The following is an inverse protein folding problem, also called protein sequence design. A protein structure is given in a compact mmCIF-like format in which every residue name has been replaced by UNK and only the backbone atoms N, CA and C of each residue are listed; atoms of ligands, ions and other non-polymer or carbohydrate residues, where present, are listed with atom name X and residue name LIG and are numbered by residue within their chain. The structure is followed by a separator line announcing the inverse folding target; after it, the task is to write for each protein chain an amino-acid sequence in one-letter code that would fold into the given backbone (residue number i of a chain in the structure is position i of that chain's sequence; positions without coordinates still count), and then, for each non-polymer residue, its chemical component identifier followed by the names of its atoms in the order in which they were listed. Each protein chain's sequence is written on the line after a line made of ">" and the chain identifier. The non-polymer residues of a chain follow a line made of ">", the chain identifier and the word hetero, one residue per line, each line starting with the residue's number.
data_IF_496598691190
#
_entry.id   IF_496598691190
#
_cell.length_a   1.000
_cell.length_b   1.000
_cell.length_c   1.000
_cell.angle_alpha   90.00
_cell.angle_beta   90.00
_cell.angle_gamma   90.00
#
_symmetry.space_group_name_H-M   'P 1'
#
loop_
_entity.id
_entity.type
_entity.pdbx_description
1 polymer ?
#
# COMPACT_ATOMS: atom_id res chain seq x y z
N UNK A 1 -14.82 -12.87 -12.40
CA UNK A 1 -15.39 -13.55 -13.24
C UNK A 1 -16.52 -12.01 -14.23
N UNK A 2 -16.57 -12.28 -14.96
CA UNK A 2 -17.28 -11.14 -15.90
C UNK A 2 -19.12 -11.97 -15.70
N UNK A 3 -19.67 -11.03 -15.90
CA UNK A 3 -21.31 -11.36 -15.92
C UNK A 3 -21.25 -11.63 -17.00
N UNK A 4 -22.82 -12.56 -17.06
CA UNK A 4 -23.01 -13.13 -18.33
C UNK A 4 -23.88 -11.80 -19.23
N UNK A 5 -23.44 -12.20 -20.59
CA UNK A 5 -23.75 -10.59 -21.67
C UNK A 5 -22.67 -10.85 -22.48
N UNK A 6 -23.17 -9.77 -23.51
CA UNK A 6 -22.27 -9.63 -25.00
C UNK A 6 -20.54 -8.76 -24.69
N UNK A 7 -19.70 -9.33 -25.01
CA UNK A 7 -18.39 -8.39 -25.17
C UNK A 7 -17.98 -8.47 -26.29
N UNK A 8 -17.04 -7.39 -26.36
CA UNK A 8 -16.23 -7.34 -27.73
C UNK A 8 -14.75 -7.87 -27.10
N UNK A 9 -14.31 -8.72 -27.64
CA UNK A 9 -12.77 -9.10 -27.92
C UNK A 9 -12.43 -8.15 -28.92
N UNK A 10 -11.51 -7.58 -27.96
CA UNK A 10 -10.07 -6.76 -29.19
C UNK A 10 -8.60 -7.89 -28.95
N UNK A 11 -8.30 -8.28 -29.81
CA UNK A 11 -6.56 -8.81 -30.26
C UNK A 11 -5.92 -7.76 -30.75
N UNK A 12 -4.71 -6.94 -30.06
CA UNK A 12 -4.00 -6.25 -30.47
C UNK A 12 -2.54 -6.73 -30.47
N UNK A 13 -2.17 -6.93 -32.18
CA UNK A 13 -0.73 -7.42 -32.20
C UNK A 13 -0.29 -6.40 -33.42
N UNK A 14 0.94 -5.50 -32.62
CA UNK A 14 1.77 -4.92 -33.43
C UNK A 14 0.54 -3.74 -33.40
N UNK A 15 0.55 -3.30 -34.74
CA UNK A 15 -0.81 -2.01 -35.19
C UNK A 15 -2.06 -3.01 -36.31
N UNK A 16 -2.05 -4.01 -36.33
CA UNK A 16 -2.99 -4.47 -36.35
C UNK A 16 -3.77 -4.86 -35.33
N UNK A 17 -5.20 -4.46 -34.89
CA UNK A 17 -6.52 -4.52 -33.69
C UNK A 17 -7.79 -5.64 -35.12
N UNK A 18 -8.02 -6.26 -34.15
CA UNK A 18 -8.97 -7.58 -35.07
C UNK A 18 -10.18 -7.19 -33.47
N UNK A 19 -11.34 -7.50 -33.96
CA UNK A 19 -12.50 -7.46 -33.16
C UNK A 19 -13.68 -8.40 -33.12
N UNK A 20 -13.81 -9.67 -32.42
CA UNK A 20 -14.99 -10.11 -32.18
C UNK A 20 -16.06 -10.20 -31.15
N UNK A 21 -17.40 -10.38 -31.26
CA UNK A 21 -17.93 -10.61 -30.24
C UNK A 21 -18.29 -11.73 -29.97
N UNK A 22 -18.06 -11.54 -28.48
CA UNK A 22 -18.68 -12.88 -27.33
C UNK A 22 -19.91 -13.16 -26.79
N UNK A 23 -20.47 -13.56 -27.05
CA UNK A 23 -21.41 -14.10 -25.93
C UNK A 23 -21.58 -14.63 -24.56
N UNK A 24 -21.22 -14.17 -23.89
CA UNK A 24 -21.19 -15.12 -22.41
C UNK A 24 -22.28 -15.26 -22.18
N UNK A 25 -22.67 -16.64 -21.76
CA UNK A 25 -23.98 -17.45 -20.66
C UNK A 25 -23.78 -17.88 -19.49
N UNK A 26 -24.53 -17.88 -18.16
CA UNK A 26 -24.08 -18.59 -17.61
C UNK A 26 -24.70 -20.23 -17.70
N UNK A 27 -23.80 -21.09 -16.99
CA UNK A 27 -24.19 -22.59 -17.01
C UNK A 27 -25.68 -23.16 -16.23
N UNK A 28 -26.60 -23.24 -17.82
CA UNK A 28 -28.22 -23.34 -17.04
C UNK A 28 -28.26 -24.65 -15.80
N UNK A 29 -27.13 -24.91 -15.44
CA UNK A 29 -27.32 -25.84 -14.88
C UNK A 29 -27.31 -25.52 -13.15
N UNK A 30 -26.03 -24.04 -13.03
CA UNK A 30 -25.93 -23.48 -11.84
C UNK A 30 -27.21 -22.34 -11.61
N UNK A 31 -27.72 -22.06 -10.03
CA UNK A 31 -28.15 -21.32 -9.72
C UNK A 31 -26.84 -20.02 -9.22
N UNK A 32 -26.95 -19.26 -10.23
CA UNK A 32 -26.11 -18.04 -9.40
C UNK A 32 -26.77 -16.90 -9.32
N UNK A 33 -26.50 -16.22 -8.16
CA UNK A 33 -27.18 -15.21 -8.01
C UNK A 33 -25.81 -14.15 -8.16
N UNK A 34 -26.72 -13.24 -9.25
CA UNK A 34 -26.36 -12.06 -10.02
C UNK A 34 -25.98 -10.84 -9.38
N UNK A 35 -27.03 -10.80 -8.46
CA UNK A 35 -27.54 -9.86 -7.64
C UNK A 35 -26.15 -9.76 -6.21
N UNK A 36 -26.27 -10.74 -5.34
CA UNK A 36 -24.76 -11.54 -4.39
C UNK A 36 -23.63 -10.75 -4.93
N UNK A 37 -23.44 -11.39 -6.01
CA UNK A 37 -22.10 -11.64 -7.09
C UNK A 37 -21.89 -10.02 -7.19
N UNK A 38 -22.81 -9.03 -7.95
CA UNK A 38 -22.24 -7.35 -8.39
C UNK A 38 -22.51 -7.04 -6.59
N UNK A 39 -23.25 -7.13 -5.95
CA UNK A 39 -22.89 -6.53 -4.52
C UNK A 39 -21.54 -6.54 -3.69
N UNK A 40 -20.97 -8.36 -3.74
CA UNK A 40 -20.08 -8.64 -3.48
C UNK A 40 -18.97 -7.80 -4.19
N UNK A 41 -18.81 -7.48 -5.31
CA UNK A 41 -17.97 -6.46 -6.50
C UNK A 41 -18.30 -5.53 -6.08
N UNK A 42 -19.04 -4.78 -5.86
CA UNK A 42 -19.09 -3.77 -5.38
C UNK A 42 -18.35 -2.98 -3.89
N UNK A 43 -18.39 -4.52 -2.95
CA UNK A 43 -17.68 -4.30 -1.77
C UNK A 43 -16.66 -4.88 -1.56
N UNK A 44 -15.92 -5.33 -2.66
CA UNK A 44 -14.57 -5.62 -2.87
C UNK A 44 -13.89 -4.22 -3.84
N UNK A 45 -14.23 -3.67 -4.35
CA UNK A 45 -13.80 -2.40 -4.81
C UNK A 45 -13.53 -0.99 -3.67
N UNK A 46 -13.85 -1.38 -2.91
CA UNK A 46 -14.43 -0.38 -1.71
C UNK A 46 -12.95 -0.93 -0.60
N UNK A 47 -12.96 -2.16 -0.34
CA UNK A 47 -11.83 -2.82 -0.14
C UNK A 47 -10.16 -2.74 -0.89
N UNK A 48 -10.44 -2.79 -2.13
CA UNK A 48 -9.27 -2.21 -2.71
C UNK A 48 -8.85 -0.95 -2.88
N UNK A 49 -9.86 0.08 -2.92
CA UNK A 49 -9.29 1.35 -3.24
C UNK A 49 -8.44 1.85 -1.20
N UNK A 50 -8.74 1.14 0.04
CA UNK A 50 -7.95 0.73 0.74
C UNK A 50 -6.78 0.38 0.54
N UNK A 51 -6.09 -0.05 0.33
CA UNK A 51 -5.52 -1.34 -0.45
C UNK A 51 -4.63 -0.33 -1.32
N UNK A 52 -5.10 0.72 -1.77
CA UNK A 52 -4.58 1.40 -2.61
C UNK A 52 -4.23 2.42 -2.25
N UNK A 53 -4.77 3.10 -1.50
CA UNK A 53 -4.80 4.12 -0.27
C UNK A 53 -3.25 3.60 0.45
N UNK A 54 -3.17 2.64 0.70
CA UNK A 54 -2.25 1.95 1.83
C UNK A 54 -0.99 2.05 1.05
N UNK A 55 -0.90 1.18 -0.07
CA UNK A 55 -0.01 1.21 -1.06
C UNK A 55 1.25 2.72 -0.91
N UNK A 56 0.08 3.22 -1.37
CA UNK A 56 0.73 4.92 -1.57
C UNK A 56 1.22 5.62 -0.56
N UNK A 57 0.94 5.19 1.32
CA UNK A 57 1.24 5.40 1.91
C UNK A 57 2.87 4.91 2.32
N UNK A 58 2.94 3.76 1.79
CA UNK A 58 4.55 2.49 1.74
C UNK A 58 5.30 3.02 0.90
N UNK A 59 4.56 3.25 -0.42
CA UNK A 59 5.82 3.86 -1.39
C UNK A 59 6.27 5.52 -0.54
N UNK A 60 5.59 6.22 -0.59
CA UNK A 60 6.00 6.98 0.18
C UNK A 60 7.07 6.79 1.27
N UNK A 61 7.34 6.21 2.20
CA UNK A 61 8.24 5.77 2.74
C UNK A 61 9.05 4.95 2.37
N UNK A 62 8.50 4.05 1.55
CA UNK A 62 9.93 3.58 0.61
C UNK A 62 11.05 4.67 0.11
N UNK A 63 10.56 5.44 -0.72
CA UNK A 63 10.87 6.28 -1.16
C UNK A 63 12.63 7.36 -0.12
N UNK A 64 11.56 7.35 0.72
CA UNK A 64 12.34 8.01 2.01
C UNK A 64 13.34 7.30 2.53
N UNK A 65 13.22 5.84 2.56
CA UNK A 65 13.88 4.73 3.25
C UNK A 65 15.36 4.49 2.38
N UNK A 66 14.95 4.99 0.94
CA UNK A 66 15.67 4.12 0.26
C UNK A 66 16.71 5.72 -0.02
N UNK A 67 16.17 6.62 -0.44
CA UNK A 67 16.84 8.18 0.17
C UNK A 67 17.47 7.90 1.01
N UNK A 68 17.46 7.75 2.20
CA UNK A 68 18.30 7.92 3.77
C UNK A 68 19.59 6.76 3.16
N UNK A 69 19.42 5.56 2.79
CA UNK A 69 20.19 4.24 2.80
C UNK A 69 21.19 4.96 1.50
N UNK A 70 20.80 5.62 0.18
CA UNK A 70 21.74 6.31 -0.47
C UNK A 70 22.97 7.24 0.23
N UNK A 71 21.97 7.98 1.05
CA UNK A 71 22.37 9.76 1.43
C UNK A 71 23.44 9.11 2.85
N UNK A 72 23.77 7.77 3.41
CA UNK A 72 24.41 7.12 4.80
C UNK A 72 25.50 6.74 3.81
N UNK A 73 25.84 6.14 2.85
CA UNK A 73 27.23 6.15 2.51
C UNK A 73 27.78 7.50 1.75
N UNK A 74 27.00 8.55 1.49
CA UNK A 74 27.97 9.98 1.29
C UNK A 74 28.06 11.01 2.72
N UNK A 75 27.04 10.69 2.94
CA UNK A 75 27.99 11.32 4.96
C UNK A 75 28.57 10.92 5.76
N UNK A 76 28.93 8.95 5.90
CA UNK A 76 29.91 8.40 6.41
C UNK A 76 31.38 8.94 5.54
N UNK A 77 31.71 9.57 4.12
CA UNK A 77 32.54 9.98 3.84
C UNK A 77 33.04 11.93 4.42
N UNK A 78 31.75 12.32 5.12
CA UNK A 78 31.63 13.56 5.49
C UNK A 78 31.49 13.33 7.36
N UNK A 79 32.38 14.44 7.73
CA UNK A 79 32.05 14.72 9.22
C UNK A 79 30.59 15.19 9.35
N UNK A 80 29.54 13.65 9.66
CA UNK A 80 28.36 14.05 10.02
C UNK A 80 28.25 14.70 11.01
N UNK A 81 27.48 15.50 11.35
CA UNK A 81 26.69 16.41 12.60
C UNK A 81 25.89 15.30 13.13
N UNK A 82 25.84 14.96 14.98
CA UNK A 82 25.61 14.56 15.39
C UNK A 82 24.14 14.41 15.28
N UNK A 83 23.45 15.35 15.16
CA UNK A 83 22.19 15.14 14.70
C UNK A 83 21.14 14.76 13.31
N UNK A 84 22.12 14.56 12.34
CA UNK A 84 21.96 14.45 11.40
C UNK A 84 21.52 12.69 11.31
N UNK A 85 22.61 12.10 12.15
CA UNK A 85 22.88 10.31 12.48
C UNK A 85 21.65 10.60 13.61
N UNK A 86 21.42 11.36 14.65
CA UNK A 86 19.96 11.20 15.46
C UNK A 86 18.38 11.16 14.71
N UNK A 87 18.61 11.24 13.87
CA UNK A 87 17.39 11.93 12.96
C UNK A 87 17.19 10.86 11.91
N UNK A 88 18.30 10.06 11.02
CA UNK A 88 18.21 9.14 10.41
C UNK A 88 17.65 8.16 11.41
N UNK A 89 17.90 8.08 12.67
CA UNK A 89 17.87 6.86 13.61
C UNK A 89 16.49 6.86 13.99
N UNK A 90 15.80 8.03 14.17
CA UNK A 90 14.41 8.26 14.38
C UNK A 90 13.75 8.06 13.27
N UNK A 91 14.35 8.38 11.96
CA UNK A 91 13.32 8.11 11.24
C UNK A 91 12.91 6.40 10.49
N UNK A 92 14.46 5.57 10.55
CA UNK A 92 14.94 4.38 10.51
C UNK A 92 14.14 4.05 11.25
N UNK A 93 13.43 4.24 12.86
CA UNK A 93 12.85 3.33 14.12
C UNK A 93 11.22 3.82 13.48
N UNK A 94 11.05 5.09 13.30
CA UNK A 94 9.53 5.40 12.86
C UNK A 94 9.14 4.66 11.74
N UNK A 95 10.06 4.27 11.09
CA UNK A 95 9.68 3.24 9.92
C UNK A 95 9.27 1.92 10.18
N UNK A 96 10.18 0.86 11.10
CA UNK A 96 10.19 0.47 11.33
C UNK A 96 8.37 -0.09 12.51
N UNK A 97 8.19 0.95 13.39
CA UNK A 97 7.08 0.65 14.07
C UNK A 97 5.95 0.93 13.03
N UNK A 98 5.45 1.72 11.94
CA UNK A 98 4.71 1.82 11.18
C UNK A 98 4.88 0.27 10.38
N UNK A 99 5.72 -0.12 10.37
CA UNK A 99 5.97 -1.22 9.44
C UNK A 99 5.10 -2.84 10.64
N UNK A 100 5.26 -2.75 11.56
CA UNK A 100 4.84 -3.40 12.64
C UNK A 100 3.73 -3.54 12.94
N UNK A 101 2.77 -1.91 12.39
CA UNK A 101 1.29 -1.79 12.46
C UNK A 101 0.67 -2.81 11.35
N UNK A 102 1.83 -3.51 10.39
CA UNK A 102 1.22 -3.83 9.27
C UNK A 102 1.18 -4.99 9.46
N UNK A 103 2.01 -6.41 10.02
CA UNK A 103 2.39 -7.42 10.09
C UNK A 103 2.97 -7.94 11.59
N UNK A 104 3.42 -8.26 11.41
CA UNK A 104 4.25 -9.28 13.00
C UNK A 104 5.44 -9.88 12.14
N UNK A 105 6.36 -8.94 12.94
CA UNK A 105 7.44 -9.27 12.50
C UNK A 105 8.00 -10.09 12.73
N UNK A 106 9.05 -10.40 11.64
CA UNK A 106 9.60 -12.17 11.91
C UNK A 106 10.33 -12.18 12.56
N UNK A 107 10.44 -11.74 13.33
CA UNK A 107 11.29 -12.17 14.65
C UNK A 107 10.54 -12.52 15.92
N UNK A 108 9.12 -12.37 15.46
CA UNK A 108 8.61 -12.68 16.42
C UNK A 108 8.10 -14.51 17.29
N UNK A 109 8.64 -14.08 18.51
CA UNK A 109 8.62 -15.82 18.88
C UNK A 109 7.03 -16.13 20.09
N UNK A 110 5.91 -16.05 19.64
CA UNK A 110 5.09 -16.69 20.05
C UNK A 110 3.44 -16.42 19.30
N UNK A 111 2.30 -16.27 20.45
CA UNK A 111 0.82 -15.66 19.53
C UNK A 111 0.64 -14.61 19.93
N UNK A 112 0.73 -13.28 18.73
CA UNK A 112 0.18 -11.85 19.69
C UNK A 112 -1.33 -12.11 19.26
N UNK A 113 -1.83 -12.33 20.09
CA UNK A 113 -3.12 -12.47 20.12
C UNK A 113 -3.92 -11.02 20.51
N UNK A 114 -3.22 -9.96 20.78
CA UNK A 114 -3.62 -8.74 21.12
C UNK A 114 -3.64 -7.67 20.53
N UNK A 115 -2.47 -7.86 19.16
CA UNK A 115 -2.37 -6.73 18.36
C UNK A 115 -2.84 -7.29 16.57
N UNK A 116 -3.57 -6.22 16.76
CA UNK A 116 -4.90 -6.68 15.23
C UNK A 116 -3.84 -5.92 14.31
N UNK A 117 -3.29 -6.22 13.44
CA UNK A 117 -2.28 -5.70 12.26
C UNK A 117 -3.71 -5.17 10.91
N UNK A 118 -3.10 -3.87 10.06
CA UNK A 118 -3.64 -4.08 9.31
C UNK A 118 -3.89 -5.03 8.18
N UNK A 119 -2.67 -6.01 8.06
CA UNK A 119 -2.94 -6.78 7.20
C UNK A 119 -3.42 -7.74 7.04
N UNK A 120 -4.59 -8.20 8.54
CA UNK A 120 -5.00 -9.15 9.20
C UNK A 120 -6.80 -8.69 8.85
N UNK A 121 -6.70 -7.33 8.84
CA UNK A 121 -8.13 -6.64 8.88
C UNK A 121 -8.56 -6.77 7.47
N UNK A 122 -7.71 -6.03 6.70
CA UNK A 122 -7.58 -6.22 5.56
C UNK A 122 -8.03 -7.82 4.67
N UNK A 123 -7.40 -9.44 5.04
CA UNK A 123 -7.76 -10.38 4.59
C UNK A 123 -9.12 -10.46 4.92
N UNK A 124 -9.41 -10.67 6.43
CA UNK A 124 -10.84 -10.33 6.70
C UNK A 124 -12.29 -9.66 6.53
N UNK A 125 -11.87 -8.24 5.64
CA UNK A 125 -12.34 -7.49 4.73
C UNK A 125 -13.01 -7.87 3.49
N UNK A 126 -11.98 -9.35 2.57
CA UNK A 126 -12.51 -9.53 1.57
C UNK A 126 -13.20 -10.39 1.59
N UNK A 127 -14.71 -9.89 0.62
CA UNK A 127 -15.91 -10.19 0.70
C UNK A 127 -15.95 -12.03 -0.26
N UNK A 128 -16.56 -12.84 0.19
CA UNK A 128 -17.50 -13.89 -1.00
C UNK A 128 -18.06 -13.55 -1.74
N UNK A 129 -17.57 -13.78 -3.02
CA UNK A 129 -18.17 -13.25 -4.15
C UNK A 129 -19.44 -13.52 -4.70
N UNK A 130 -19.67 -14.87 -4.01
CA UNK A 130 -20.64 -15.86 -4.39
C UNK A 130 -21.91 -15.72 -3.18
N UNK A 131 -21.47 -15.48 -1.88
CA UNK A 131 -22.71 -15.13 -0.98
C UNK A 131 -23.25 -13.22 -1.02
N UNK A 132 -22.22 -12.23 -2.00
CA UNK A 132 -22.63 -10.97 -1.89
C UNK A 132 -21.94 -10.55 -0.75
N UNK A 133 -22.29 -9.18 -0.38
CA UNK A 133 -21.83 -8.31 0.80
C UNK A 133 -22.78 -8.73 1.65
N UNK A 134 -22.17 -8.91 3.26
CA UNK A 134 -22.94 -8.94 4.33
C UNK A 134 -22.64 -7.66 5.64
N UNK A 135 -23.72 -7.55 6.84
CA UNK A 135 -23.47 -6.25 7.45
C UNK A 135 -21.87 -6.58 7.84
N UNK A 136 -21.44 -7.83 7.57
CA UNK A 136 -20.53 -8.68 8.51
C UNK A 136 -19.48 -8.01 7.77
N UNK A 137 -19.69 -7.64 6.25
CA UNK A 137 -17.85 -7.61 5.38
C UNK A 137 -18.08 -5.74 5.75
N UNK A 138 -18.99 -5.11 5.93
CA UNK A 138 -19.34 -3.51 6.20
C UNK A 138 -18.75 -3.25 6.92
N UNK A 139 -18.86 -4.16 8.00
CA UNK A 139 -18.36 -3.76 9.51
C UNK A 139 -16.65 -3.70 9.39
N UNK A 140 -16.40 -4.91 8.54
CA UNK A 140 -14.85 -5.62 8.46
C UNK A 140 -14.25 -4.13 7.63
N UNK A 141 -14.87 -3.72 6.51
CA UNK A 141 -14.11 -2.47 6.04
C UNK A 141 -14.19 -1.29 6.86
N UNK A 142 -15.14 -0.70 8.16
CA UNK A 142 -14.85 0.61 8.93
C UNK A 142 -13.66 -0.13 9.21
N UNK A 143 -13.43 -1.34 9.93
CA UNK A 143 -12.15 -1.48 10.57
C UNK A 143 -10.69 -1.12 9.90
N UNK A 144 -11.03 -2.12 8.42
CA UNK A 144 -9.69 -1.46 7.82
C UNK A 144 -9.76 0.48 7.55
N UNK A 145 -10.42 0.86 7.69
CA UNK A 145 -10.28 1.69 7.33
C UNK A 145 -9.85 2.65 8.38
N UNK A 146 -10.22 2.31 9.68
CA UNK A 146 -9.67 3.37 11.10
C UNK A 146 -8.22 2.40 11.29
N UNK A 147 -8.17 1.19 10.78
CA UNK A 147 -6.36 0.50 10.87
C UNK A 147 -6.17 1.83 10.04
N UNK A 148 -6.09 1.45 8.92
CA UNK A 148 -5.10 2.33 8.04
C UNK A 148 -5.48 3.92 8.47
N UNK A 149 -6.56 4.68 8.71
CA UNK A 149 -6.32 6.12 9.23
C UNK A 149 -5.22 6.21 10.31
N UNK A 150 -5.25 5.31 11.05
CA UNK A 150 -3.83 4.93 12.39
C UNK A 150 -2.40 5.44 11.62
N UNK A 151 -2.42 4.30 11.00
CA UNK A 151 -0.90 4.37 9.53
C UNK A 151 -0.91 5.19 9.13
N UNK A 152 -1.78 5.92 8.25
CA UNK A 152 -1.81 7.21 8.10
C UNK A 152 -1.08 8.77 8.57
N UNK A 153 -1.75 8.57 9.91
CA UNK A 153 -1.63 9.86 11.05
C UNK A 153 -0.10 9.60 11.06
N UNK A 154 0.79 8.24 11.73
CA UNK A 154 2.28 8.10 11.76
C UNK A 154 3.15 8.13 10.49
N UNK A 155 2.36 7.87 9.38
CA UNK A 155 3.47 8.37 8.19
C UNK A 155 3.58 9.72 8.12
N UNK A 156 1.73 10.37 8.14
CA UNK A 156 1.85 11.94 8.40
C UNK A 156 2.79 12.84 9.14
N UNK A 157 2.86 11.79 10.41
CA UNK A 157 3.73 12.60 11.39
C UNK A 157 5.14 12.65 11.15
N UNK A 158 5.73 11.57 11.08
CA UNK A 158 7.08 10.80 10.60
C UNK A 158 7.35 11.80 9.18
N UNK A 159 6.79 11.93 8.31
CA UNK A 159 7.15 12.45 6.98
C UNK A 159 7.08 14.00 7.35
N UNK A 160 5.99 15.03 7.72
CA UNK A 160 5.99 16.08 8.72
C UNK A 160 7.05 17.04 9.55
N UNK A 161 7.68 15.83 10.83
CA UNK A 161 8.28 16.12 11.89
C UNK A 161 9.86 15.39 11.31
N UNK A 162 9.98 14.51 11.06
CA UNK A 162 11.55 13.87 11.62
C UNK A 162 11.93 13.98 10.02
N UNK A 163 11.33 13.84 8.48
CA UNK A 163 11.70 13.69 7.75
C UNK A 163 11.85 14.90 7.03
N UNK A 164 11.60 16.29 7.45
CA UNK A 164 11.66 17.83 7.32
C UNK A 164 12.75 18.12 8.07
N UNK A 165 12.61 17.65 9.08
CA UNK A 165 13.98 17.96 10.30
C UNK A 165 15.53 17.86 9.70
N UNK A 166 15.19 15.85 9.22
CA UNK A 166 16.00 15.76 8.54
C UNK A 166 16.94 16.35 7.45
N UNK A 167 15.65 16.43 6.42
CA UNK A 167 16.02 17.67 5.26
C UNK A 167 16.74 19.33 5.85
N UNK A 168 16.36 19.81 6.77
CA UNK A 168 16.63 20.62 7.11
C UNK A 168 18.13 20.66 7.72
N UNK A 169 18.46 19.46 8.13
CA UNK A 169 19.78 19.70 8.88
C UNK A 169 20.87 18.99 7.86
N UNK A 170 20.49 18.24 7.44
CA UNK A 170 21.06 17.89 5.73
C UNK A 170 21.44 19.30 5.16
N UNK A 171 20.96 20.17 5.36
CA UNK A 171 21.49 21.71 4.09
C UNK A 171 23.03 21.93 4.44
N UNK A 172 23.89 22.10 3.18
CA UNK A 172 24.84 22.61 3.17
C UNK A 172 25.54 21.77 3.40
N UNK A 173 24.83 20.30 3.22
CA UNK A 173 26.18 18.87 2.70
C UNK A 173 26.53 19.31 1.12
N UNK A 174 27.45 18.54 0.84
CA UNK A 174 27.60 18.32 -0.98
C UNK A 174 26.88 17.89 -1.65
N UNK A 175 25.77 17.24 -1.15
CA UNK A 175 24.43 16.31 -2.23
C UNK A 175 23.25 16.66 -0.88
N UNK A 176 22.16 16.76 -1.63
CA UNK A 176 20.91 17.56 -1.34
C UNK A 176 20.29 15.94 -1.01
N UNK A 177 19.27 15.67 -0.10
CA UNK A 177 18.34 14.79 0.06
C UNK A 177 17.67 15.02 -1.13
N UNK A 178 17.10 16.02 -1.75
CA UNK A 178 16.23 16.40 -2.96
C UNK A 178 16.94 15.59 -4.13
N UNK A 179 18.24 15.96 -4.68
CA UNK A 179 18.51 15.82 -5.63
C UNK A 179 18.83 13.96 -5.65
N UNK A 180 18.84 13.25 -4.45
CA UNK A 180 19.10 11.99 -4.79
C UNK A 180 17.54 11.32 -4.08
N UNK A 181 16.26 12.10 -3.81
CA UNK A 181 15.25 12.22 -3.87
C UNK A 181 14.60 11.73 -5.28
N UNK A 182 14.96 12.58 -6.16
CA UNK A 182 14.89 12.92 -8.08
C UNK A 182 15.31 11.44 -8.41
N UNK A 183 16.44 11.19 -8.28
CA UNK A 183 17.26 9.97 -8.84
C UNK A 183 16.34 8.57 -8.15
N UNK A 184 16.28 8.47 -7.39
CA UNK A 184 15.52 7.23 -6.61
C UNK A 184 14.00 6.85 -7.36
N UNK A 185 13.61 7.90 -7.40
CA UNK A 185 11.94 8.09 -8.09
C UNK A 185 12.23 7.56 -9.60
N UNK A 186 13.33 8.74 -10.57
CA UNK A 186 12.96 8.36 -11.86
C UNK A 186 14.01 6.61 -11.99
N UNK A 187 14.19 6.09 -11.08
CA UNK A 187 14.95 4.05 -11.54
C UNK A 187 14.04 3.70 -11.45
N UNK A 188 12.84 4.00 -10.62
CA UNK A 188 11.42 3.32 -10.36
C UNK A 188 10.75 3.03 -11.86
N UNK A 189 10.85 3.83 -12.90
CA UNK A 189 9.97 3.79 -13.94
C UNK A 189 10.69 3.20 -14.99
#
# INVERSE_FOLDING_TARGET
>A
MAAPGDYNAVLTFGTHVDTMQLTWSADPRTTFDWVAYASGKAHRKLVDAEVERLAGLMQELAVAEETMKAMTSVWSLLDSTEDVDSLQAQMSGGIKDIREMLWTPQDFVGYDHVTVRVMDELYQAMPDLHEGATATDERQLQRVKAAIDKVEVEVNALMSETWVALQEAAEGLPVTIQEVMEGVRSSED
#
